data_IF_887919985583
#
_entry.id   IF_887919985583
#
_cell.length_a   1.000
_cell.length_b   1.000
_cell.length_c   1.000
_cell.angle_alpha   90.00
_cell.angle_beta   90.00
_cell.angle_gamma   90.00
#
_symmetry.space_group_name_H-M   'P 1'
#
loop_
_entity.id
_entity.type
_entity.pdbx_description
1 polymer ?
#
# COMPACT_ATOMS: atom_id res chain seq x y z
N UNK A 1 -17.42 23.47 -7.52
CA UNK A 1 -16.26 23.87 -7.63
C UNK A 1 -15.31 23.55 -6.70
N UNK A 2 -16.04 23.45 -5.58
CA UNK A 2 -14.95 22.82 -4.23
C UNK A 2 -14.31 21.40 -3.88
N UNK A 3 -14.57 20.23 -5.63
CA UNK A 3 -14.45 19.50 -5.65
C UNK A 3 -12.40 19.74 -6.08
N UNK A 4 -12.41 20.76 -6.62
CA UNK A 4 -11.00 20.69 -7.55
C UNK A 4 -9.70 21.29 -6.37
N UNK A 5 -10.27 22.09 -5.35
CA UNK A 5 -9.30 22.52 -4.41
C UNK A 5 -9.34 21.37 -3.40
N UNK A 6 -8.79 20.21 -3.78
CA UNK A 6 -8.58 18.83 -2.76
C UNK A 6 -7.06 19.26 -2.79
N UNK A 7 -6.42 20.00 -1.47
CA UNK A 7 -5.34 19.93 -0.80
C UNK A 7 -5.00 18.51 -0.24
N UNK A 8 -4.08 18.14 -0.40
CA UNK A 8 -3.77 16.95 0.43
C UNK A 8 -3.42 16.81 1.46
N UNK A 9 -4.65 16.58 2.24
CA UNK A 9 -4.80 16.13 3.23
C UNK A 9 -4.63 15.22 3.94
N UNK A 10 -3.08 14.68 4.66
CA UNK A 10 -2.88 13.75 5.41
C UNK A 10 -3.41 13.50 6.82
N UNK A 11 -4.53 12.82 6.73
CA UNK A 11 -5.03 12.23 8.10
C UNK A 11 -4.43 11.28 9.01
N UNK A 12 -4.02 11.23 9.87
CA UNK A 12 -2.86 10.65 10.87
C UNK A 12 -4.02 9.93 12.28
N UNK A 13 -5.02 9.08 11.28
CA UNK A 13 -5.97 8.40 12.66
C UNK A 13 -5.38 6.42 12.91
N UNK A 14 -5.58 6.74 14.66
CA UNK A 14 -5.53 5.67 14.96
C UNK A 14 -5.47 4.11 14.01
N UNK A 15 -7.28 4.02 13.17
CA UNK A 15 -7.19 3.48 12.50
C UNK A 15 -6.03 3.10 11.02
N UNK A 16 -6.02 4.08 10.56
CA UNK A 16 -4.87 4.16 9.66
C UNK A 16 -3.82 4.00 9.79
N UNK A 17 -2.99 4.15 11.15
CA UNK A 17 -2.17 3.46 11.97
C UNK A 17 -1.94 1.98 11.68
N UNK A 18 -3.03 1.71 12.73
CA UNK A 18 -3.00 0.42 12.61
C UNK A 18 -3.23 -0.82 11.44
N UNK A 19 -3.96 -0.51 10.58
CA UNK A 19 -4.84 -0.47 9.34
C UNK A 19 -2.88 -1.05 8.81
N UNK A 20 -1.91 0.29 8.66
CA UNK A 20 -0.80 0.33 7.84
C UNK A 20 0.65 -0.93 8.33
N UNK A 21 0.20 -0.64 9.63
CA UNK A 21 0.67 -1.90 10.46
C UNK A 21 0.80 -3.26 10.34
N UNK A 22 -0.59 -3.57 9.61
CA UNK A 22 -1.32 -4.89 9.16
C UNK A 22 -0.72 -4.89 7.70
N UNK A 23 -0.68 -4.21 7.19
CA UNK A 23 -0.05 -4.32 6.25
C UNK A 23 1.41 -4.64 5.59
N UNK A 24 1.96 -3.81 6.06
CA UNK A 24 3.36 -4.03 6.61
C UNK A 24 3.53 -5.37 7.23
N UNK A 25 3.15 -5.96 8.16
CA UNK A 25 3.33 -7.60 8.58
C UNK A 25 2.82 -8.44 7.02
N UNK A 26 2.09 -8.25 6.64
CA UNK A 26 1.31 -9.12 6.08
C UNK A 26 2.31 -9.24 4.42
N UNK A 27 2.96 -8.10 4.14
CA UNK A 27 3.49 -7.68 3.09
C UNK A 27 5.10 -8.05 3.60
N UNK A 28 5.84 -8.36 4.68
CA UNK A 28 7.14 -9.16 5.19
C UNK A 28 6.90 -10.13 5.01
N UNK A 29 5.92 -11.09 5.23
CA UNK A 29 5.50 -12.31 5.41
C UNK A 29 5.75 -13.02 4.23
N UNK A 30 4.65 -11.89 3.15
CA UNK A 30 4.30 -12.38 1.64
C UNK A 30 5.80 -12.17 1.58
N UNK A 31 6.21 -11.53 1.05
CA UNK A 31 8.02 -11.50 0.39
C UNK A 31 8.96 -12.40 1.34
N UNK A 32 8.75 -12.74 2.53
CA UNK A 32 9.56 -14.06 3.07
C UNK A 32 9.09 -15.13 2.18
N UNK A 33 8.00 -15.58 2.49
CA UNK A 33 7.67 -16.83 1.66
C UNK A 33 7.64 -16.84 0.39
N UNK A 34 7.16 -15.57 -0.38
CA UNK A 34 6.89 -15.69 -1.73
C UNK A 34 9.12 -15.56 -2.31
N UNK A 35 10.05 -15.21 -1.82
CA UNK A 35 11.38 -15.26 -2.17
C UNK A 35 11.61 -16.81 -1.99
N UNK A 36 10.81 -17.69 -0.95
CA UNK A 36 11.42 -18.82 -0.72
C UNK A 36 10.72 -19.68 -1.94
N UNK A 37 9.31 -19.42 -2.22
CA UNK A 37 8.53 -20.02 -2.68
C UNK A 37 8.76 -19.62 -4.66
N UNK A 38 9.34 -18.76 -5.00
CA UNK A 38 9.85 -18.12 -6.57
C UNK A 38 11.15 -18.47 -6.40
N UNK A 39 12.33 -19.04 -5.35
CA UNK A 39 13.55 -19.11 -5.75
C UNK A 39 14.18 -19.07 -6.81
N UNK A 40 13.24 -19.90 -7.50
CA UNK A 40 14.02 -20.54 -8.90
C UNK A 40 13.90 -19.95 -10.14
N UNK A 41 13.16 -18.46 -9.59
CA UNK A 41 12.60 -18.02 -10.85
C UNK A 41 12.98 -16.91 -11.18
N UNK A 42 12.79 -16.60 -12.57
CA UNK A 42 13.61 -15.34 -13.24
C UNK A 42 13.21 -13.84 -12.86
N UNK A 43 11.84 -14.07 -12.64
CA UNK A 43 11.09 -13.12 -11.90
C UNK A 43 10.82 -12.36 -10.91
N UNK A 44 11.37 -13.28 -9.93
CA UNK A 44 11.46 -12.78 -8.52
C UNK A 44 11.23 -11.09 -8.14
N UNK A 45 12.54 -10.67 -9.15
CA UNK A 45 12.59 -9.49 -8.91
C UNK A 45 11.36 -8.21 -8.83
N UNK A 46 10.64 -8.75 -10.32
CA UNK A 46 9.63 -7.79 -10.44
C UNK A 46 8.00 -7.75 -10.02
N UNK A 47 7.62 -9.58 -9.07
CA UNK A 47 7.22 -9.80 -8.29
C UNK A 47 6.92 -8.93 -6.88
N UNK A 48 8.25 -8.49 -6.49
CA UNK A 48 8.53 -8.04 -5.34
C UNK A 48 8.39 -6.70 -5.51
N UNK A 49 8.95 -6.13 -6.67
CA UNK A 49 8.75 -4.83 -6.77
C UNK A 49 7.20 -4.34 -6.74
N UNK A 50 6.38 -5.08 -7.94
CA UNK A 50 4.71 -5.04 -7.80
C UNK A 50 4.31 -5.23 -6.21
N UNK A 51 5.14 -5.85 -5.76
CA UNK A 51 3.95 -6.45 -4.05
C UNK A 51 4.64 -5.21 -3.17
N UNK A 52 5.72 -4.72 -3.60
CA UNK A 52 5.82 -3.32 -2.51
C UNK A 52 4.95 -2.16 -2.81
N UNK A 53 5.16 -2.03 -4.20
CA UNK A 53 4.48 -1.13 -5.04
C UNK A 53 2.98 -1.43 -4.28
N UNK A 54 2.66 -2.26 -4.30
CA UNK A 54 1.28 -2.61 -3.98
C UNK A 54 0.96 -2.02 -2.35
N UNK A 55 1.85 -2.25 -1.42
CA UNK A 55 1.81 -2.02 -0.17
C UNK A 55 1.92 -0.46 0.39
N UNK A 56 2.58 -0.17 -0.81
CA UNK A 56 3.09 1.38 -0.69
C UNK A 56 1.51 2.04 -1.02
N UNK A 57 1.07 1.91 -2.39
CA UNK A 57 -0.08 2.58 -2.44
C UNK A 57 -1.24 2.62 -1.52
N UNK A 58 -1.43 1.11 -1.19
CA UNK A 58 -2.88 0.97 -0.17
C UNK A 58 -2.63 1.59 1.25
N UNK A 59 -1.40 1.76 1.82
CA UNK A 59 -0.73 2.29 2.61
C UNK A 59 -1.06 3.89 2.29
N UNK A 60 -1.09 4.27 1.56
CA UNK A 60 -0.61 5.66 0.94
C UNK A 60 -2.61 6.28 0.83
N UNK A 61 -3.49 5.36 0.57
CA UNK A 61 -4.73 5.26 0.77
C UNK A 61 -5.26 5.50 2.10
N UNK A 62 -4.44 4.62 3.22
CA UNK A 62 -5.09 4.84 4.24
C UNK A 62 -4.75 6.34 5.16
N UNK A 63 -3.48 6.83 4.26
CA UNK A 63 -3.82 8.48 5.07
C UNK A 63 -4.04 9.34 4.39
N UNK A 64 -4.93 9.19 2.79
CA UNK A 64 -5.16 10.12 2.27
C UNK A 64 -6.85 10.39 3.00
N UNK A 65 -7.06 10.93 2.74
CA UNK A 65 -8.74 12.11 3.44
C UNK A 65 -9.37 11.90 2.71
N UNK A 66 -9.13 12.16 1.41
CA UNK A 66 -9.82 12.57 0.11
C UNK A 66 -10.48 11.64 -0.70
N UNK A 67 -11.75 11.88 -0.87
CA UNK A 67 -12.76 10.44 -1.39
C UNK A 67 -12.41 10.42 -2.55
N UNK A 68 -11.81 11.51 -3.31
CA UNK A 68 -11.30 11.36 -4.49
C UNK A 68 -10.29 10.17 -5.19
N UNK A 69 -9.63 9.55 -4.12
CA UNK A 69 -8.27 8.91 -4.23
C UNK A 69 -9.17 7.33 -4.01
N UNK A 70 -10.15 7.11 -3.07
CA UNK A 70 -11.00 6.03 -2.59
C UNK A 70 -11.78 6.30 -3.84
N UNK A 71 -12.27 6.71 -4.71
CA UNK A 71 -13.51 6.01 -5.63
C UNK A 71 -12.78 6.08 -6.86
N UNK A 72 -11.83 6.21 -7.15
CA UNK A 72 -10.54 5.83 -8.52
C UNK A 72 -9.59 4.96 -8.43
N UNK A 73 -9.42 4.60 -7.01
CA UNK A 73 -8.76 3.46 -6.50
C UNK A 73 -9.67 1.66 -6.57
#
# INVERSE_FOLDING_TARGET
LDLIDSHLIFCVDTLALIGAALVLTLTMLALYFGIEYMYREAFINRLLYLLNLFATSVIFLFFCYDFFLIIFA
#
